data_IF_741518100346
#
_entry.id   IF_741518100346
#
_cell.length_a   1.000
_cell.length_b   1.000
_cell.length_c   1.000
_cell.angle_alpha   90.00
_cell.angle_beta   90.00
_cell.angle_gamma   90.00
#
_symmetry.space_group_name_H-M   'P 1'
#
loop_
_entity.id
_entity.type
_entity.pdbx_description
1 polymer ?
#
# COMPACT_ATOMS: atom_id res chain seq x y z
N UNK A 1 22.71 -20.14 0.72
CA UNK A 1 22.40 -20.25 2.33
C UNK A 1 21.99 -19.48 3.07
N UNK A 2 20.90 -19.46 3.69
CA UNK A 2 20.21 -18.61 4.62
C UNK A 2 20.96 -18.71 6.04
N UNK A 3 21.58 -17.56 6.67
CA UNK A 3 22.21 -17.71 7.95
C UNK A 3 21.66 -16.53 8.71
N UNK A 4 21.37 -16.77 9.81
CA UNK A 4 20.85 -16.06 11.14
C UNK A 4 21.66 -14.90 11.13
N UNK A 5 21.52 -13.40 11.12
CA UNK A 5 21.82 -12.35 10.96
C UNK A 5 21.70 -11.09 12.36
N UNK A 6 22.39 -10.59 12.86
CA UNK A 6 21.92 -9.65 14.08
C UNK A 6 20.65 -8.73 13.77
N UNK A 7 20.01 -8.41 13.98
CA UNK A 7 18.64 -7.40 13.82
C UNK A 7 19.50 -6.50 13.58
N UNK A 8 19.39 -5.66 12.52
CA UNK A 8 19.12 -3.86 12.66
C UNK A 8 18.07 -3.59 12.02
N UNK A 9 17.68 -2.20 13.27
CA UNK A 9 16.40 -1.30 12.14
C UNK A 9 16.75 -0.38 11.02
N UNK A 10 16.29 -0.76 9.71
CA UNK A 10 16.03 -0.18 8.71
C UNK A 10 15.15 0.33 8.41
N UNK A 11 15.72 2.04 7.67
CA UNK A 11 14.56 2.66 7.26
C UNK A 11 13.69 1.51 6.60
N UNK A 12 12.41 1.74 7.17
CA UNK A 12 11.00 1.60 6.35
C UNK A 12 10.19 2.59 6.07
N UNK A 13 9.34 1.81 5.10
CA UNK A 13 8.31 2.79 5.11
C UNK A 13 7.23 2.30 5.60
N UNK A 14 6.36 3.23 5.90
CA UNK A 14 4.72 3.16 6.56
C UNK A 14 3.78 2.62 5.55
N UNK A 15 2.96 1.55 6.30
CA UNK A 15 2.46 0.50 6.02
C UNK A 15 1.19 0.90 6.77
N UNK A 16 -0.04 1.65 6.38
CA UNK A 16 -0.94 2.17 7.55
C UNK A 16 -2.34 1.84 7.39
N UNK A 17 -3.29 0.84 7.83
CA UNK A 17 -4.24 0.66 7.65
C UNK A 17 -5.40 2.28 8.61
N UNK A 18 -6.40 2.09 7.68
CA UNK A 18 -7.18 2.94 8.40
C UNK A 18 -8.48 2.87 8.44
N UNK A 19 -9.48 2.29 9.29
CA UNK A 19 -10.78 1.59 9.14
C UNK A 19 -11.53 2.52 9.72
N UNK A 20 -12.99 2.67 9.21
CA UNK A 20 -13.75 3.58 9.69
C UNK A 20 -15.37 3.47 9.08
N UNK A 21 -16.06 3.90 9.51
CA UNK A 21 -17.41 3.70 9.30
C UNK A 21 -17.65 5.18 7.85
N UNK A 22 -18.93 5.34 7.52
CA UNK A 22 -19.11 5.89 6.08
C UNK A 22 -19.31 7.64 7.22
N UNK A 23 -18.28 8.53 6.77
CA UNK A 23 -18.60 10.12 7.53
C UNK A 23 -17.47 10.70 8.69
N UNK A 24 -16.97 9.64 9.03
CA UNK A 24 -15.52 9.43 10.56
C UNK A 24 -14.90 10.32 9.60
N UNK A 25 -14.38 10.63 8.28
CA UNK A 25 -13.33 11.12 7.78
C UNK A 25 -12.33 10.81 7.51
N UNK A 26 -12.60 9.12 7.03
CA UNK A 26 -11.29 8.46 6.70
C UNK A 26 -10.55 9.03 5.41
N UNK A 27 -10.85 9.77 4.17
CA UNK A 27 -9.98 10.22 3.28
C UNK A 27 -9.05 11.66 3.72
N UNK A 28 -10.01 12.35 4.57
CA UNK A 28 -9.29 13.20 5.26
C UNK A 28 -8.30 13.37 5.95
N UNK A 29 -8.62 12.04 6.79
CA UNK A 29 -7.68 11.58 7.83
C UNK A 29 -6.49 11.82 6.92
N UNK A 30 -6.47 10.52 5.83
CA UNK A 30 -5.50 9.77 4.87
C UNK A 30 -4.60 10.78 4.43
N UNK A 31 -5.24 11.97 3.68
CA UNK A 31 -4.99 13.02 2.94
C UNK A 31 -3.83 13.90 3.69
N UNK A 32 -4.61 14.07 5.11
CA UNK A 32 -4.02 14.90 6.17
C UNK A 32 -2.20 14.19 6.92
N UNK A 33 -2.41 12.80 6.81
CA UNK A 33 -1.64 12.21 7.37
C UNK A 33 -0.26 12.09 5.96
N UNK A 34 -0.65 11.36 5.19
CA UNK A 34 0.01 11.75 3.51
C UNK A 34 0.97 12.66 3.31
N UNK A 35 -0.51 13.85 3.07
CA UNK A 35 0.43 14.99 2.72
C UNK A 35 1.61 15.71 3.88
N UNK A 36 1.23 15.33 4.80
CA UNK A 36 2.45 15.87 6.32
C UNK A 36 3.74 14.80 5.73
N UNK A 37 3.56 13.61 5.58
CA UNK A 37 4.15 12.78 5.40
C UNK A 37 5.34 12.66 4.12
N UNK A 38 4.99 12.73 3.18
CA UNK A 38 5.75 12.96 1.78
C UNK A 38 5.44 14.19 0.90
N UNK A 39 6.26 14.78 0.04
CA UNK A 39 5.62 15.42 -0.74
C UNK A 39 5.05 15.10 -2.21
N UNK A 40 5.36 14.20 -2.59
CA UNK A 40 4.72 14.09 -4.01
C UNK A 40 3.60 12.94 -3.44
N UNK A 41 1.95 13.26 -3.51
CA UNK A 41 1.25 12.25 -2.61
C UNK A 41 0.19 11.56 -3.98
N UNK A 42 0.24 10.69 -4.00
CA UNK A 42 -1.02 9.81 -5.61
C UNK A 42 -2.38 9.20 -4.18
N UNK A 43 -3.53 9.42 -5.17
CA UNK A 43 -4.23 9.05 -4.56
C UNK A 43 -4.85 7.66 -5.82
N UNK A 44 -5.21 6.77 -4.90
CA UNK A 44 -6.19 6.02 -5.80
C UNK A 44 -7.94 5.82 -5.14
N UNK A 45 -8.74 6.62 -5.60
CA UNK A 45 -9.83 6.92 -5.52
C UNK A 45 -11.21 5.55 -6.21
N UNK A 46 -11.28 5.16 -5.31
CA UNK A 46 -12.25 4.26 -5.64
C UNK A 46 -13.77 4.74 -5.22
N UNK A 47 -14.34 5.49 -4.51
CA UNK A 47 -15.03 6.75 -4.34
C UNK A 47 -15.71 7.44 -4.88
N UNK A 48 -15.31 7.34 -6.05
CA UNK A 48 -15.95 8.25 -7.51
C UNK A 48 -15.53 9.32 -7.27
N UNK A 49 -14.48 10.26 -7.05
CA UNK A 49 -13.59 11.36 -6.94
C UNK A 49 -14.01 12.07 -6.20
N UNK A 50 -14.60 11.12 -4.81
CA UNK A 50 -14.42 12.02 -3.73
C UNK A 50 -13.67 12.31 -3.07
N UNK A 51 -12.04 12.05 -3.44
CA UNK A 51 -10.82 12.68 -2.86
C UNK A 51 -10.93 14.47 -3.47
N UNK A 52 -10.61 14.27 -4.82
CA UNK A 52 -10.67 15.61 -5.25
C UNK A 52 -11.65 16.65 -4.95
N UNK A 53 -12.62 16.40 -3.87
CA UNK A 53 -13.50 17.54 -3.46
C UNK A 53 -12.13 17.87 -2.17
N UNK A 54 -10.97 17.50 -1.78
CA UNK A 54 -9.95 18.09 -1.26
C UNK A 54 -9.06 18.60 -2.08
N UNK A 55 -8.92 19.01 -2.70
CA UNK A 55 -7.98 19.10 -3.72
C UNK A 55 -7.73 20.68 -3.32
N UNK A 56 -8.71 21.74 -2.72
CA UNK A 56 -8.40 23.12 -2.33
C UNK A 56 -7.45 22.63 -0.82
N UNK A 57 -7.36 22.08 -0.09
CA UNK A 57 -7.16 22.06 1.14
C UNK A 57 -5.66 21.13 1.06
N UNK A 58 -5.09 20.02 0.23
CA UNK A 58 -4.38 19.43 0.26
C UNK A 58 -3.76 19.02 -1.60
N UNK A 59 -2.52 19.33 -1.55
CA UNK A 59 -1.49 18.67 -2.75
C UNK A 59 -1.31 17.35 -3.14
N UNK A 60 -2.17 16.88 -4.19
CA UNK A 60 -1.84 15.28 -4.37
C UNK A 60 -2.54 15.56 -6.08
N UNK A 61 -1.64 14.40 -6.58
CA UNK A 61 -2.50 13.62 -7.86
C UNK A 61 -4.02 12.12 -7.42
N UNK A 62 -4.44 12.66 -8.77
CA UNK A 62 -5.57 11.18 -8.25
C UNK A 62 -5.39 10.32 -9.64
N UNK A 63 -6.10 8.90 -9.45
CA UNK A 63 -5.76 7.95 -10.15
C UNK A 63 -7.68 7.59 -9.69
N UNK A 64 -8.48 7.81 -10.62
CA UNK A 64 -10.15 7.35 -10.28
C UNK A 64 -9.98 5.79 -10.92
N UNK A 65 -10.85 5.14 -9.61
CA UNK A 65 -11.05 3.57 -10.44
C UNK A 65 -12.45 3.58 -10.89
N UNK A 66 -12.83 2.69 -11.94
CA UNK A 66 -14.26 2.14 -12.09
C UNK A 66 -14.48 0.91 -11.99
N UNK A 67 -13.94 0.41 -12.07
CA UNK A 67 -13.84 -1.09 -11.49
C UNK A 67 -12.82 -1.63 -10.65
N UNK A 68 -12.58 -2.67 -10.06
CA UNK A 68 -12.56 -2.90 -8.73
C UNK A 68 -11.33 -4.17 -8.29
N UNK A 69 -11.18 -4.53 -9.63
CA UNK A 69 -10.13 -5.76 -9.36
C UNK A 69 -9.01 -5.84 -8.50
N UNK A 70 -8.71 -6.74 -8.02
CA UNK A 70 -7.27 -6.68 -7.28
C UNK A 70 -5.87 -5.94 -8.10
N UNK A 71 -6.02 -6.81 -9.74
CA UNK A 71 -5.14 -6.37 -10.79
C UNK A 71 -5.23 -4.62 -11.33
N UNK A 72 -6.47 -4.18 -10.62
CA UNK A 72 -6.16 -2.63 -11.30
C UNK A 72 -5.04 -1.91 -10.38
N UNK A 73 -5.01 -2.43 -9.01
CA UNK A 73 -4.75 -1.51 -7.60
C UNK A 73 -3.60 -2.00 -7.89
N UNK A 74 -2.88 -3.33 -8.13
CA UNK A 74 -1.39 -3.60 -8.65
C UNK A 74 -0.87 -2.98 -9.66
N UNK A 75 -1.28 -2.74 -10.57
CA UNK A 75 -0.97 -1.44 -12.31
C UNK A 75 -1.23 -0.36 -11.67
N UNK A 76 -2.41 -0.07 -10.62
CA UNK A 76 -2.48 1.74 -9.93
C UNK A 76 -0.78 2.09 -9.03
N UNK A 77 -0.61 0.45 -8.34
CA UNK A 77 0.74 0.84 -7.53
C UNK A 77 1.62 1.09 -8.10
N UNK A 78 1.89 -0.08 -9.13
CA UNK A 78 3.49 0.16 -10.12
C UNK A 78 3.03 1.42 -10.73
N UNK A 79 2.34 1.84 -11.30
CA UNK A 79 1.85 3.16 -12.13
C UNK A 79 2.80 4.40 -11.23
N UNK A 80 2.49 4.60 -9.94
CA UNK A 80 2.71 5.53 -8.75
C UNK A 80 4.51 5.42 -8.67
N UNK A 81 4.37 4.31 -8.24
CA UNK A 81 6.07 4.00 -7.82
C UNK A 81 7.21 4.35 -9.31
N UNK A 82 6.75 3.95 -10.72
CA UNK A 82 6.94 4.71 -11.87
C UNK A 82 7.35 6.30 -12.10
N UNK A 83 6.18 7.02 -11.85
CA UNK A 83 5.89 8.39 -11.48
C UNK A 83 6.52 8.65 -9.96
N UNK A 84 7.39 8.02 -9.35
CA UNK A 84 8.21 8.34 -8.68
C UNK A 84 7.70 9.32 -7.33
N UNK A 85 5.96 8.72 -6.50
CA UNK A 85 5.51 9.44 -5.67
C UNK A 85 6.34 8.62 -4.38
N UNK A 86 6.17 9.65 -3.29
CA UNK A 86 6.71 9.46 -2.14
C UNK A 86 5.69 8.46 -1.20
N UNK A 87 4.15 9.15 -0.98
CA UNK A 87 3.01 8.25 -0.43
C UNK A 87 1.96 8.30 -1.53
N UNK A 88 1.50 6.60 -1.40
CA UNK A 88 -0.01 6.58 -2.11
C UNK A 88 -1.07 6.19 -1.03
N UNK A 89 -1.95 6.85 -1.29
CA UNK A 89 -3.04 6.57 -0.77
C UNK A 89 -4.23 5.82 -1.36
N UNK A 90 -4.98 4.69 -0.90
CA UNK A 90 -5.63 4.00 -1.20
C UNK A 90 -7.02 4.27 -0.52
N UNK A 91 -8.17 4.31 -1.65
CA UNK A 91 -9.44 4.77 -0.95
C UNK A 91 -10.32 4.65 -1.68
N UNK A 92 -10.72 3.77 -1.26
CA UNK A 92 -10.51 2.44 -0.42
C UNK A 92 -10.10 0.89 -0.74
N UNK A 93 -9.49 0.38 0.12
CA UNK A 93 -8.74 -1.03 -0.50
C UNK A 93 -10.25 -1.97 -0.21
N UNK A 94 -11.24 -1.95 0.66
CA UNK A 94 -12.44 -2.45 0.42
C UNK A 94 -13.24 -2.56 -0.97
N UNK A 95 -13.11 -1.92 -1.45
CA UNK A 95 -13.42 -1.69 -3.46
C UNK A 95 -12.55 -2.78 -3.83
N UNK A 96 -11.45 -3.63 -3.49
CA UNK A 96 -10.65 -4.65 -4.11
C UNK A 96 -11.11 -6.06 -3.65
N UNK A 97 -11.90 -5.86 -2.40
CA UNK A 97 -12.68 -7.34 -1.77
C UNK A 97 -14.02 -6.98 -2.59
N UNK A 98 -14.60 -6.08 -2.25
CA UNK A 98 -16.20 -6.16 -2.41
C UNK A 98 -17.13 -5.37 -2.96
N UNK A 99 -15.94 -4.31 -3.86
CA UNK A 99 -16.81 -3.62 -5.10
C UNK A 99 -16.86 -4.53 -6.56
N UNK A 100 -17.76 -3.92 -7.71
CA UNK A 100 -17.54 -4.44 -8.82
C UNK A 100 -16.44 -4.83 -9.25
N UNK A 101 -16.08 -6.31 -9.73
CA UNK A 101 -14.99 -6.99 -10.26
C UNK A 101 -14.00 -7.12 -8.87
N UNK A 102 -14.41 -6.56 -7.89
CA UNK A 102 -13.47 -7.29 -6.55
C UNK A 102 -13.45 -8.71 -6.45
N UNK A 103 -12.75 -9.25 -5.35
CA UNK A 103 -12.60 -10.60 -5.49
C UNK A 103 -13.85 -11.46 -5.37
N UNK A 104 -14.51 -10.87 -4.22
CA UNK A 104 -15.74 -11.25 -4.29
C UNK A 104 -16.13 -12.32 -5.18
N UNK A 105 -16.85 -11.25 -5.83
CA UNK A 105 -17.80 -10.88 -7.67
C UNK A 105 -16.70 -11.78 -8.59
N UNK A 106 -15.27 -11.78 -8.50
CA UNK A 106 -15.26 -12.88 -9.05
C UNK A 106 -14.70 -14.27 -8.56
N UNK A 107 -14.91 -14.16 -7.70
CA UNK A 107 -15.17 -15.81 -7.26
C UNK A 107 -16.53 -16.62 -7.46
N UNK A 108 -17.47 -15.34 -7.27
CA UNK A 108 -18.91 -15.94 -7.97
C UNK A 108 -18.97 -16.18 -9.13
N UNK A 109 -17.79 -15.45 -10.02
CA UNK A 109 -18.00 -15.61 -11.21
C UNK A 109 -17.52 -16.91 -11.63
N UNK A 110 -16.11 -17.60 -10.68
CA UNK A 110 -16.05 -18.33 -11.18
C UNK A 110 -16.59 -19.90 -10.78
N UNK A 111 -17.44 -19.67 -9.87
CA UNK A 111 -18.32 -20.50 -8.95
C UNK A 111 -19.20 -21.20 -9.90
N UNK A 112 -19.89 -20.26 -10.56
CA UNK A 112 -20.68 -20.21 -11.70
C UNK A 112 -20.61 -20.60 -12.87
N UNK A 113 -19.27 -20.76 -13.64
CA UNK A 113 -18.62 -21.05 -14.71
C UNK A 113 -18.40 -22.81 -14.23
N UNK A 114 -18.18 -23.26 -13.49
CA UNK A 114 -17.47 -24.57 -13.07
C UNK A 114 -18.90 -25.37 -12.75
N UNK A 115 -18.35 -26.51 -13.14
CA UNK A 115 -19.92 -27.35 -13.86
C UNK A 115 -20.29 -27.95 -12.21
N UNK A 116 -19.44 -28.09 -11.23
CA UNK A 116 -19.99 -28.45 -9.92
C UNK A 116 -20.65 -27.39 -8.96
N UNK A 117 -20.65 -26.06 -9.31
CA UNK A 117 -20.98 -24.83 -8.87
C UNK A 117 -19.87 -24.61 -7.29
N UNK A 118 -19.01 -25.07 -7.47
CA UNK A 118 -18.07 -25.43 -5.78
C UNK A 118 -17.29 -24.28 -5.96
N UNK A 119 -17.13 -23.23 -5.14
CA UNK A 119 -16.77 -22.42 -4.44
C UNK A 119 -15.21 -22.87 -4.17
N UNK A 120 -14.75 -23.57 -3.67
CA UNK A 120 -13.26 -23.93 -3.40
C UNK A 120 -12.81 -23.88 -4.65
N UNK A 121 -12.94 -24.25 -5.37
CA UNK A 121 -12.19 -24.75 -6.61
C UNK A 121 -12.16 -22.77 -7.65
N UNK A 122 -13.30 -21.81 -7.27
CA UNK A 122 -13.09 -20.77 -7.66
C UNK A 122 -12.01 -19.64 -6.51
N UNK A 123 -12.15 -19.92 -5.40
CA UNK A 123 -11.33 -19.38 -4.77
C UNK A 123 -9.21 -19.46 -4.84
N UNK A 124 -9.34 -20.91 -5.50
CA UNK A 124 -7.91 -21.15 -5.94
C UNK A 124 -7.75 -20.10 -7.23
N UNK A 125 -8.51 -19.85 -7.66
CA UNK A 125 -7.81 -18.96 -8.88
C UNK A 125 -7.70 -17.58 -8.40
N UNK A 126 -8.76 -17.10 -7.26
CA UNK A 126 -8.92 -15.62 -7.07
C UNK A 126 -7.69 -14.71 -5.89
N UNK A 127 -7.39 -16.35 -4.66
CA UNK A 127 -6.49 -16.26 -3.63
C UNK A 127 -5.32 -15.34 -3.99
N UNK A 128 -4.48 -16.39 -5.41
CA UNK A 128 -2.89 -15.76 -6.12
C UNK A 128 -3.18 -14.28 -6.25
N UNK A 129 -4.47 -13.65 -6.67
CA UNK A 129 -4.16 -12.31 -7.26
C UNK A 129 -4.45 -11.87 -5.67
N UNK A 130 -4.94 -11.74 -4.74
CA UNK A 130 -5.47 -10.95 -3.63
C UNK A 130 -3.91 -11.10 -3.21
N UNK A 131 -3.31 -12.10 -2.60
CA UNK A 131 -2.41 -11.87 -2.12
C UNK A 131 -1.01 -11.28 -2.91
N UNK A 132 -1.04 -11.10 -3.99
CA UNK A 132 -0.25 -10.40 -5.20
C UNK A 132 -0.32 -8.40 -5.19
N UNK A 133 -1.62 -8.66 -4.74
CA UNK A 133 -2.11 -7.20 -4.17
C UNK A 133 -1.53 -6.82 -2.63
N UNK A 134 -1.31 -8.00 -1.97
CA UNK A 134 -1.00 -7.49 -0.79
C UNK A 134 0.48 -7.74 -0.69
N UNK A 135 0.77 -8.23 -1.55
CA UNK A 135 2.55 -8.43 -1.40
C UNK A 135 2.92 -6.96 -2.37
N UNK A 136 2.44 -6.40 -3.15
CA UNK A 136 2.37 -5.25 -3.90
C UNK A 136 2.05 -4.04 -2.78
N UNK A 137 1.58 -3.81 -2.10
CA UNK A 137 1.18 -2.93 -0.79
C UNK A 137 2.61 -2.75 0.25
N UNK A 138 3.03 -4.61 0.74
CA UNK A 138 3.94 -4.47 1.48
C UNK A 138 5.59 -4.36 1.16
N UNK A 139 5.83 -4.63 -0.28
CA UNK A 139 6.88 -4.40 -0.89
C UNK A 139 7.30 -3.14 -1.86
N UNK A 140 5.72 -2.35 -1.79
CA UNK A 140 6.27 -0.95 -2.24
C UNK A 140 7.30 -0.29 -1.88
N UNK A 141 8.10 0.76 -2.35
CA UNK A 141 9.36 1.51 -2.29
C UNK A 141 8.48 3.08 -1.49
N UNK A 142 6.99 3.09 -1.81
CA UNK A 142 6.60 4.13 -1.26
C UNK A 142 5.85 3.91 0.17
N UNK A 143 5.43 5.07 1.34
CA UNK A 143 4.79 5.10 2.21
C UNK A 143 2.85 4.74 1.44
N UNK A 144 2.56 3.78 2.07
CA UNK A 144 1.10 3.64 1.77
C UNK A 144 0.38 4.00 3.20
N UNK A 145 -0.74 4.25 2.58
CA UNK A 145 -2.09 4.48 3.66
C UNK A 145 -3.09 3.79 3.03
N UNK A 146 -3.70 2.64 3.63
CA UNK A 146 -4.90 2.30 2.64
C UNK A 146 -5.98 2.61 3.86
N UNK A 147 -6.82 2.94 3.07
CA UNK A 147 -8.00 3.05 4.01
C UNK A 147 -9.25 2.38 3.79
N UNK A 148 -9.95 1.52 4.62
CA UNK A 148 -10.99 0.39 4.95
C UNK A 148 -12.20 0.89 5.00
N UNK A 149 -13.05 0.47 4.33
CA UNK A 149 -14.76 0.65 5.07
C UNK A 149 -15.08 -0.63 6.40
N UNK A 150 -15.76 0.01 7.30
CA UNK A 150 -16.43 -0.87 8.52
C UNK A 150 -17.70 -1.24 8.50
N UNK A 151 -17.94 -2.54 8.72
CA UNK A 151 -18.43 -2.84 9.75
C UNK A 151 -18.71 -3.15 11.32
N UNK A 152 -20.10 -2.71 11.70
CA UNK A 152 -20.06 -3.12 13.09
C UNK A 152 -19.89 -4.53 13.28
N UNK A 153 -18.79 -4.99 14.87
CA UNK A 153 -18.58 -5.78 14.87
C UNK A 153 -19.59 -6.40 16.45
N UNK A 154 -20.45 -7.62 16.25
CA UNK A 154 -20.78 -8.09 17.44
C UNK A 154 -20.64 -9.51 17.35
N UNK A 155 -20.25 -9.79 18.70
CA UNK A 155 -19.99 -11.30 19.53
C UNK A 155 -21.33 -11.12 19.93
N UNK A 156 -21.24 -13.04 20.36
CA UNK A 156 -22.91 -13.49 20.61
C UNK A 156 -22.25 -13.72 22.60
N UNK A 157 -23.12 -13.31 23.12
CA UNK A 157 -22.32 -13.48 24.64
C UNK A 157 -24.00 -14.05 25.22
N UNK A 158 -23.30 -14.72 25.82
CA UNK A 158 -24.48 -15.83 26.98
C UNK A 158 -25.47 -14.98 27.85
N UNK A 159 -26.32 -14.40 28.39
CA UNK A 159 -26.50 -13.74 29.25
C UNK A 159 -27.65 -14.46 30.07
N UNK A 160 -27.61 -15.39 31.04
CA UNK A 160 -28.68 -16.24 31.52
C UNK A 160 -29.28 -16.88 30.74
N UNK A 161 -28.48 -17.66 29.65
CA UNK A 161 -29.24 -18.93 28.71
C UNK A 161 -29.73 -18.17 27.70
N UNK A 162 -29.68 -17.16 27.77
CA UNK A 162 -29.78 -16.43 26.22
C UNK A 162 -28.68 -15.58 25.48
N UNK A 163 -28.88 -16.30 24.56
CA UNK A 163 -27.52 -15.46 23.34
C UNK A 163 -28.29 -13.85 22.64
N UNK A 164 -27.21 -13.19 23.56
CA UNK A 164 -27.73 -11.57 22.99
C UNK A 164 -26.24 -10.83 22.08
N UNK A 165 -26.44 -10.55 20.84
CA UNK A 165 -25.57 -10.20 20.30
C UNK A 165 -25.40 -8.57 21.15
N UNK A 166 -23.78 -8.30 21.11
CA UNK A 166 -23.31 -7.54 22.13
C UNK A 166 -21.93 -6.67 21.11
N UNK A 167 -22.08 -5.62 20.83
CA UNK A 167 -21.31 -4.92 19.86
C UNK A 167 -20.07 -4.27 20.41
N UNK A 168 -18.80 -5.35 19.88
CA UNK A 168 -17.43 -5.22 20.24
C UNK A 168 -16.68 -4.25 19.35
N UNK A 169 -17.06 -3.75 18.39
CA UNK A 169 -15.86 -2.39 17.94
C UNK A 169 -16.50 -2.54 16.34
N UNK A 170 -15.65 -2.16 15.49
CA UNK A 170 -15.46 -2.16 14.40
C UNK A 170 -14.71 -3.19 13.15
N UNK A 171 -15.16 -4.01 12.43
CA UNK A 171 -14.50 -4.89 11.47
C UNK A 171 -14.39 -4.34 10.33
N UNK A 172 -13.19 -4.37 9.89
CA UNK A 172 -12.89 -4.09 8.41
C UNK A 172 -13.60 -4.85 7.48
N UNK A 173 -14.18 -4.37 6.60
CA UNK A 173 -14.76 -5.06 5.26
C UNK A 173 -13.51 -5.24 4.45
N UNK A 174 -13.27 -6.42 4.57
CA UNK A 174 -12.42 -6.85 3.83
C UNK A 174 -12.10 -8.35 4.01
N UNK A 175 -10.92 -9.30 3.92
CA UNK A 175 -10.91 -10.92 3.79
C UNK A 175 -10.02 -10.40 5.74
N UNK A 176 -10.70 -10.85 6.27
CA UNK A 176 -10.37 -11.70 7.68
C UNK A 176 -8.78 -11.82 7.40
N UNK A 177 -8.22 -10.93 8.73
CA UNK A 177 -6.36 -10.78 9.04
C UNK A 177 -6.17 -9.78 7.93
N UNK A 178 -6.45 -9.14 7.08
CA UNK A 178 -6.20 -8.06 6.36
C UNK A 178 -5.04 -6.86 7.25
N UNK A 179 -5.71 -6.53 8.12
CA UNK A 179 -5.53 -5.83 9.55
C UNK A 179 -3.81 -6.15 9.82
N UNK A 180 -3.60 -7.66 9.73
CA UNK A 180 -2.38 -8.17 10.25
C UNK A 180 -1.54 -7.70 9.55
N UNK A 181 -1.69 -7.44 8.02
CA UNK A 181 -0.45 -7.26 7.35
C UNK A 181 0.35 -5.95 7.25
N UNK A 182 -0.60 -4.89 8.30
CA UNK A 182 -0.09 -3.65 7.90
C UNK A 182 1.02 -3.32 9.18
N UNK A 183 1.68 -2.47 9.26
CA UNK A 183 2.60 -1.64 10.98
C UNK A 183 1.77 -1.11 11.64
N UNK A 184 1.06 0.02 10.98
CA UNK A 184 -0.05 0.78 11.90
C UNK A 184 -1.59 0.29 11.53
N UNK A 185 -2.16 0.17 11.98
CA UNK A 185 -3.88 -0.08 12.35
C UNK A 185 -4.82 1.10 12.82
N UNK A 186 -5.37 1.88 12.37
CA UNK A 186 -6.48 2.58 13.26
C UNK A 186 -7.95 3.03 12.95
N UNK A 187 -8.54 2.92 13.64
CA UNK A 187 -9.66 3.05 13.53
C UNK A 187 -10.02 4.31 14.13
N UNK A 188 -10.94 5.06 13.04
CA UNK A 188 -11.73 6.53 12.95
C UNK A 188 -12.99 6.36 13.54
N UNK A 189 -13.43 7.25 14.34
CA UNK A 189 -14.80 7.21 14.95
C UNK A 189 -15.35 8.13 14.56
N UNK A 190 -16.67 8.80 14.67
CA UNK A 190 -17.57 9.69 13.98
C UNK A 190 -17.45 11.28 15.00
N UNK A 191 -16.25 11.55 15.62
CA UNK A 191 -15.73 12.15 16.16
C UNK A 191 -14.39 12.77 15.86
N UNK A 192 -14.51 12.01 14.65
CA UNK A 192 -12.67 11.73 13.92
C UNK A 192 -11.47 11.28 15.31
N UNK A 193 -11.92 10.93 15.88
CA UNK A 193 -10.80 10.22 16.61
C UNK A 193 -10.26 9.09 15.98
N UNK A 194 -8.87 9.01 15.75
CA UNK A 194 -8.28 8.39 15.50
C UNK A 194 -7.51 6.98 16.35
N UNK A 195 -8.02 6.21 16.45
CA UNK A 195 -7.58 4.97 17.70
C UNK A 195 -6.57 4.32 17.68
N UNK A 196 -5.39 3.96 17.82
CA UNK A 196 -4.91 3.17 17.16
C UNK A 196 -4.80 1.73 17.68
N UNK A 197 -5.17 0.97 16.96
CA UNK A 197 -5.77 -0.67 17.55
C UNK A 197 -4.50 -1.51 17.48
N UNK A 198 -3.68 -1.57 16.53
CA UNK A 198 -2.59 -2.00 16.15
C UNK A 198 -1.24 -1.53 15.57
N UNK A 199 -0.26 -1.29 16.42
CA UNK A 199 0.97 -0.72 16.32
C UNK A 199 2.26 -1.61 16.43
N UNK A 200 3.83 -1.41 15.20
CA UNK A 200 5.11 -1.61 15.78
C UNK A 200 5.66 -0.20 15.97
N UNK A 201 4.97 0.58 15.83
CA UNK A 201 5.69 1.77 16.69
C UNK A 201 5.06 2.37 17.85
N UNK A 202 6.02 1.89 19.13
CA UNK A 202 5.33 2.07 20.42
C UNK A 202 4.98 3.46 20.74
N UNK A 203 5.85 4.10 20.49
CA UNK A 203 5.53 6.15 20.59
C UNK A 203 3.69 5.97 20.46
N UNK A 204 3.14 5.03 19.33
CA UNK A 204 1.65 4.76 19.32
C UNK A 204 1.25 4.05 19.71
N UNK A 205 1.21 3.25 20.58
CA UNK A 205 0.76 2.42 20.94
C UNK A 205 -0.47 2.95 22.27
N UNK A 206 -1.77 2.47 21.88
CA UNK A 206 -2.84 3.14 22.50
C UNK A 206 -3.38 4.29 22.57
N UNK A 207 -2.78 4.84 21.11
CA UNK A 207 -2.66 6.25 21.38
C UNK A 207 -4.22 6.57 20.68
N UNK A 208 -5.10 7.92 21.29
CA UNK A 208 -6.11 8.19 20.88
C UNK A 208 -5.64 9.92 20.19
N UNK A 209 -5.91 9.87 18.97
CA UNK A 209 -5.89 11.19 18.16
C UNK A 209 -6.76 12.30 17.78
N UNK A 210 -7.55 13.13 18.28
CA UNK A 210 -8.39 13.88 17.47
C UNK A 210 -7.64 14.58 16.21
N UNK A 211 -8.25 14.11 14.88
CA UNK A 211 -8.12 14.99 14.04
C UNK A 211 -6.71 14.73 13.65
N UNK A 212 -6.08 13.70 13.80
CA UNK A 212 -4.39 13.50 13.47
C UNK A 212 -4.34 14.58 12.28
N UNK A 213 -2.49 14.54 12.41
CA UNK A 213 -1.83 15.38 11.57
C UNK A 213 -0.55 15.33 11.31
N UNK A 214 -0.05 16.68 11.36
CA UNK A 214 1.47 16.51 11.45
C UNK A 214 1.91 15.85 12.56
N UNK A 215 1.22 16.56 14.27
CA UNK A 215 2.04 15.93 15.30
C UNK A 215 2.20 14.04 15.31
N UNK A 216 0.87 13.22 14.33
CA UNK A 216 1.08 11.72 13.85
C UNK A 216 2.51 11.79 13.80
N UNK A 217 2.30 12.29 12.66
CA UNK A 217 3.54 12.13 11.76
C UNK A 217 4.99 12.57 11.78
N UNK A 218 4.89 13.17 12.78
CA UNK A 218 6.43 13.57 13.07
C UNK A 218 6.91 12.07 13.92
N UNK A 219 6.15 11.74 14.65
CA UNK A 219 6.18 10.80 15.26
C UNK A 219 6.41 9.47 14.39
N UNK A 220 5.45 9.38 13.61
CA UNK A 220 6.03 7.74 12.79
C UNK A 220 7.11 8.31 11.88
N UNK A 221 7.63 9.19 11.47
CA UNK A 221 8.86 10.23 10.65
C UNK A 221 9.32 9.60 11.70
N UNK A 222 9.69 9.89 13.01
CA UNK A 222 10.96 9.72 13.48
C UNK A 222 11.68 7.98 14.02
N UNK A 223 9.78 7.30 13.88
CA UNK A 223 10.14 5.94 14.18
C UNK A 223 10.56 5.02 12.66
N UNK A 224 10.19 5.48 11.56
CA UNK A 224 10.78 5.06 10.26
C UNK A 224 12.31 5.47 9.95
N UNK A 225 12.36 6.64 10.55
CA UNK A 225 13.74 7.23 10.40
C UNK A 225 14.94 6.68 11.25
N UNK A 226 14.72 5.97 11.74
CA UNK A 226 15.55 5.03 13.44
C UNK A 226 15.86 3.84 12.34
N UNK A 227 17.04 3.90 12.17
CA UNK A 227 17.74 2.60 11.64
C UNK A 227 19.02 2.92 10.62
N UNK A 228 19.68 1.74 10.55
CA UNK A 228 20.22 2.15 9.41
C UNK A 228 19.88 2.56 7.68
N UNK A 229 20.72 3.52 6.84
CA UNK A 229 19.63 3.54 5.56
C UNK A 229 19.75 1.99 4.75
N UNK A 230 18.38 1.92 4.39
CA UNK A 230 18.46 0.59 3.62
C UNK A 230 18.67 0.48 2.19
N UNK A 231 20.15 -0.17 2.26
CA UNK A 231 21.17 0.32 0.78
C UNK A 231 20.31 -1.23 0.31
N UNK A 232 19.65 -0.78 -0.78
CA UNK A 232 19.09 -1.42 -2.10
C UNK A 232 20.33 -2.00 -2.79
N UNK A 233 20.25 -3.52 -3.03
CA UNK A 233 20.92 -4.26 -3.74
C UNK A 233 20.98 -3.72 -5.05
N UNK A 234 22.15 -4.24 -5.69
CA UNK A 234 22.43 -3.73 -7.36
C UNK A 234 21.03 -4.18 -8.41
N UNK A 235 20.58 -5.57 -7.98
CA UNK A 235 19.78 -6.15 -8.65
C UNK A 235 18.26 -5.29 -8.39
N UNK A 236 18.36 -5.10 -7.18
CA UNK A 236 16.63 -3.86 -6.79
C UNK A 236 16.76 -3.03 -7.84
N UNK A 237 17.92 -2.05 -7.68
CA UNK A 237 18.08 -1.02 -8.20
C UNK A 237 18.23 -0.55 -9.97
N UNK A 238 18.88 -2.12 -10.55
CA UNK A 238 18.30 -2.32 -11.82
C UNK A 238 16.79 -2.62 -11.97
N UNK A 239 16.42 -3.28 -11.30
CA UNK A 239 14.92 -3.60 -11.61
C UNK A 239 14.23 -2.60 -11.46
N UNK A 240 14.48 -1.59 -10.55
CA UNK A 240 13.62 -0.26 -11.04
C UNK A 240 13.75 0.16 -11.93
N UNK A 241 15.09 0.69 -12.03
CA UNK A 241 15.44 1.70 -13.47
C UNK A 241 14.60 0.74 -14.78
N UNK A 242 14.85 -0.33 -14.59
CA UNK A 242 14.22 -0.85 -15.90
C UNK A 242 12.96 -1.13 -16.34
N UNK A 243 11.81 -1.28 -14.97
CA UNK A 243 10.56 -0.91 -14.68
C UNK A 243 10.07 0.53 -15.55
N UNK A 244 10.97 1.74 -14.82
CA UNK A 244 10.77 3.00 -15.27
C UNK A 244 11.01 2.68 -16.86
N UNK A 245 11.74 2.66 -17.18
CA UNK A 245 12.18 3.09 -18.71
C UNK A 245 11.47 2.03 -19.78
N UNK A 246 10.91 0.89 -18.93
CA UNK A 246 9.46 0.34 -20.21
C UNK A 246 8.23 0.74 -19.59
N UNK A 247 7.82 1.27 -18.54
CA UNK A 247 6.55 2.09 -18.49
C UNK A 247 6.75 3.33 -19.37
N UNK A 248 7.80 3.79 -19.91
CA UNK A 248 7.99 5.36 -20.73
C UNK A 248 8.00 4.37 -22.22
N UNK A 249 8.16 3.42 -22.52
CA UNK A 249 8.15 2.78 -23.61
C UNK A 249 9.19 2.99 -24.44
N UNK A 250 10.53 2.85 -23.76
CA UNK A 250 11.86 3.53 -24.19
C UNK A 250 12.65 1.71 -24.87
N UNK A 251 12.51 2.17 -26.37
CA UNK A 251 13.21 0.82 -26.68
C UNK A 251 14.82 0.64 -26.12
N UNK A 252 15.02 -0.94 -27.09
CA UNK A 252 16.00 -1.67 -26.28
C UNK A 252 17.30 -1.07 -26.31
N UNK A 253 17.67 -0.40 -27.65
CA UNK A 253 18.89 0.58 -27.91
C UNK A 253 18.62 1.69 -27.25
N UNK A 254 17.69 2.41 -26.91
CA UNK A 254 17.57 3.55 -26.20
C UNK A 254 18.33 3.34 -24.74
N UNK A 255 17.97 2.47 -24.32
CA UNK A 255 17.71 1.52 -22.61
C UNK A 255 19.24 1.69 -22.54
N UNK A 256 19.82 0.93 -23.62
CA UNK A 256 21.55 -0.02 -24.00
C UNK A 256 22.47 1.54 -24.14
N UNK A 257 21.75 2.41 -24.96
CA UNK A 257 23.15 3.86 -24.79
C UNK A 257 22.85 4.36 -23.88
N UNK A 258 21.71 4.84 -22.88
CA UNK A 258 21.37 5.74 -21.63
C UNK A 258 22.22 4.41 -20.60
N UNK A 259 21.82 3.41 -20.16
CA UNK A 259 23.12 2.75 -19.74
C UNK A 259 24.21 2.72 -19.84
N UNK A 260 24.73 2.46 -20.75
CA UNK A 260 26.14 2.56 -21.15
C UNK A 260 26.95 4.19 -21.06
N UNK A 261 25.64 5.27 -21.50
CA UNK A 261 26.14 6.66 -20.96
C UNK A 261 26.35 6.84 -19.39
N UNK A 262 25.78 6.09 -18.76
CA UNK A 262 25.30 6.79 -17.36
C UNK A 262 26.33 6.03 -16.21
N UNK A 263 26.72 4.84 -16.69
CA UNK A 263 27.77 3.61 -16.22
C UNK A 263 28.97 3.80 -16.73
N UNK A 264 29.00 3.76 -18.04
CA UNK A 264 30.01 3.62 -18.62
C UNK A 264 30.20 1.80 -18.76
N UNK A 265 29.65 1.29 -18.75
CA UNK A 265 29.25 -0.48 -19.33
C UNK A 265 28.39 -0.44 -20.20
N UNK A 266 28.39 -1.31 -21.05
CA UNK A 266 27.68 -2.09 -22.30
C UNK A 266 26.48 -2.61 -22.08
N UNK A 267 26.70 -3.29 -20.60
CA UNK A 267 25.66 -4.35 -20.07
C UNK A 267 26.13 -5.19 -18.78
N UNK A 268 24.66 -4.60 -18.09
CA UNK A 268 24.55 -5.02 -16.65
C UNK A 268 25.06 -5.81 -16.06
N UNK A 269 25.25 -6.73 -16.72
CA UNK A 269 25.89 -7.96 -15.99
C UNK A 269 27.70 -7.81 -15.55
N UNK A 270 28.25 -6.37 -16.98
CA UNK A 270 29.31 -6.28 -16.70
C UNK A 270 30.05 -5.14 -15.61
N UNK A 271 28.73 -5.30 -15.41
CA UNK A 271 28.73 -3.45 -14.25
C UNK A 271 29.25 -4.47 -12.65
N UNK A 272 28.41 -5.44 -12.55
CA UNK A 272 27.48 -6.40 -11.95
C UNK A 272 28.92 -6.66 -10.46
N UNK A 273 30.19 -7.00 -11.66
CA UNK A 273 31.88 -6.21 -10.30
C UNK A 273 32.48 -5.65 -10.66
N UNK A 274 31.69 -4.48 -11.00
CA UNK A 274 32.37 -3.31 -10.35
C UNK A 274 32.53 -2.77 -8.73
N UNK A 275 33.72 -2.38 -8.05
CA UNK A 275 33.17 -1.97 -6.63
C UNK A 275 32.19 -1.06 -6.44
N UNK A 276 32.15 0.12 -7.73
CA UNK A 276 30.91 0.94 -7.56
C UNK A 276 29.83 1.16 -8.54
N UNK A 277 29.71 -0.28 -8.64
CA UNK A 277 28.48 -0.80 -9.11
C UNK A 277 27.05 -0.31 -8.51
N UNK A 278 26.90 -0.20 -7.51
CA UNK A 278 26.05 0.31 -7.08
C UNK A 278 25.51 1.95 -7.08
N UNK A 279 26.44 2.31 -7.65
CA UNK A 279 25.99 4.53 -7.15
C UNK A 279 25.98 4.60 -8.67
N UNK A 280 26.54 3.49 -9.60
CA UNK A 280 26.83 3.57 -11.36
C UNK A 280 25.04 2.91 -11.42
N UNK A 281 24.34 2.08 -10.71
CA UNK A 281 23.20 1.57 -11.28
C UNK A 281 22.46 2.86 -10.38
N UNK A 282 22.56 3.49 -9.37
CA UNK A 282 21.82 4.81 -9.00
C UNK A 282 21.20 5.97 -10.18
N UNK A 283 22.95 6.00 -10.49
CA UNK A 283 22.86 6.67 -11.80
C UNK A 283 21.75 6.82 -12.82
N UNK A 284 21.81 5.30 -13.61
CA UNK A 284 20.69 5.33 -14.04
C UNK A 284 19.88 4.94 -13.85
N UNK A 285 19.35 4.89 -12.79
CA UNK A 285 17.74 4.97 -12.16
C UNK A 285 17.41 6.04 -12.00
N UNK A 286 18.48 7.22 -11.89
CA UNK A 286 17.69 8.83 -11.79
C UNK A 286 17.75 9.67 -13.10
N UNK A 287 18.59 8.68 -14.13
CA UNK A 287 18.26 9.19 -15.78
C UNK A 287 17.17 8.34 -16.20
N UNK A 288 16.50 7.29 -15.65
CA UNK A 288 15.46 6.39 -15.97
C UNK A 288 14.05 7.79 -15.14
N UNK A 289 14.32 8.37 -14.52
CA UNK A 289 13.07 8.78 -13.94
C UNK A 289 12.90 10.27 -15.04
N UNK A 290 13.91 10.75 -15.31
CA UNK A 290 13.88 11.95 -16.47
C UNK A 290 13.12 11.68 -17.87
#
# INVERSE_FOLDING_TARGET
MAGFKKATKQQSRLRMGLIAPAGAGKTYTALSIGTNLGNRVAVIDTERGSASKYAGKFDFDVLELDTYSPQNYIDAIHLAEANGYEVLIIDSLSHAWMGKGGALEMVDKAATRSQSRNTYFAWRDVTPLHNALIDAILQSPMHIIATMRAKTEYVIENINGKQVPKKIGLAPIQRDGMEFEFDIVADIDTDHNMIVTKTRCDELADAVINKPGKDVVDTIRNWLSDGVENELSYDELLQRALNNVYAKGWAQDVILTKFQETTGYADPNQLKTDPDAINKVKLFLAASQQ
#
